data_IF_407145051873
#
_entry.id   IF_407145051873
#
_cell.length_a   1.000
_cell.length_b   1.000
_cell.length_c   1.000
_cell.angle_alpha   90.00
_cell.angle_beta   90.00
_cell.angle_gamma   90.00
#
_symmetry.space_group_name_H-M   'P 1'
#
loop_
_entity.id
_entity.type
_entity.pdbx_description
1 polymer ?
#
# COMPACT_ATOMS: atom_id res chain seq x y z
N UNK A 1 0.30 20.56 7.48
CA UNK A 1 0.24 19.51 6.32
C UNK A 1 -0.16 18.27 6.23
N UNK A 2 0.80 17.42 7.33
CA UNK A 2 0.34 16.08 7.47
C UNK A 2 -0.32 15.92 8.20
N UNK A 3 -1.18 16.75 9.36
CA UNK A 3 -1.93 16.26 9.78
C UNK A 3 -3.17 16.55 9.16
N UNK A 4 -3.66 17.28 7.99
CA UNK A 4 -4.68 16.55 6.61
C UNK A 4 -4.93 15.28 6.38
N UNK A 5 -3.99 14.80 5.92
CA UNK A 5 -3.59 13.82 5.69
C UNK A 5 -3.96 12.66 6.34
N UNK A 6 -3.56 12.55 7.82
CA UNK A 6 -3.30 11.12 8.58
C UNK A 6 -5.12 11.18 9.19
N UNK A 7 -6.12 12.30 8.61
CA UNK A 7 -7.27 12.67 9.32
C UNK A 7 -8.28 12.08 8.14
N UNK A 8 -7.79 12.39 7.08
CA UNK A 8 -8.60 12.29 5.43
C UNK A 8 -9.19 10.23 5.19
N UNK A 9 -10.69 10.58 5.20
CA UNK A 9 -11.00 9.55 4.53
C UNK A 9 -12.57 9.68 3.76
N UNK A 10 -12.36 9.84 2.31
CA UNK A 10 -13.37 9.44 1.50
C UNK A 10 -14.19 8.49 1.46
N UNK A 11 -14.97 8.10 1.97
CA UNK A 11 -15.95 6.97 1.45
C UNK A 11 -16.12 6.51 0.25
N UNK A 12 -16.92 7.69 -0.30
CA UNK A 12 -16.97 8.16 -2.09
C UNK A 12 -16.23 7.01 -2.88
N UNK A 13 -14.59 7.47 -2.49
CA UNK A 13 -13.65 7.21 -3.56
C UNK A 13 -13.05 5.83 -3.33
N UNK A 14 -13.17 5.62 -1.90
CA UNK A 14 -12.19 4.67 -0.62
C UNK A 14 -11.23 4.55 -0.84
N UNK A 15 -10.78 5.57 -0.57
CA UNK A 15 -9.29 6.53 -0.39
C UNK A 15 -8.93 7.23 0.96
N UNK A 16 -7.93 6.94 1.77
CA UNK A 16 -7.82 7.53 3.02
C UNK A 16 -6.58 6.91 4.01
N UNK A 17 -6.85 7.46 5.21
CA UNK A 17 -5.13 7.18 6.07
C UNK A 17 -6.20 6.05 6.86
N UNK A 18 -5.05 4.87 6.56
CA UNK A 18 -5.37 3.62 6.97
C UNK A 18 -6.04 3.21 8.24
N UNK A 19 -5.96 4.98 9.38
CA UNK A 19 -6.45 4.67 11.03
C UNK A 19 -7.58 5.64 11.11
N UNK A 20 -8.09 5.66 9.97
CA UNK A 20 -9.29 6.21 10.03
C UNK A 20 -10.80 5.14 8.95
N UNK A 21 -9.89 4.10 8.95
CA UNK A 21 -10.57 3.24 8.41
C UNK A 21 -11.56 1.89 9.37
N UNK A 22 -11.80 2.20 10.16
CA UNK A 22 -12.10 2.12 11.44
C UNK A 22 -13.72 1.28 11.32
N UNK A 23 -14.64 1.30 10.42
CA UNK A 23 -16.19 0.79 10.74
C UNK A 23 -16.09 -1.06 10.20
N UNK A 24 -16.29 -1.68 11.15
CA UNK A 24 -16.29 -3.18 10.97
C UNK A 24 -17.49 -3.60 9.98
N UNK A 25 -17.37 -3.82 9.23
CA UNK A 25 -18.48 -4.31 8.01
C UNK A 25 -19.01 -3.21 7.55
N UNK A 26 -17.91 -2.28 7.16
CA UNK A 26 -18.01 -1.74 5.78
C UNK A 26 -17.04 -1.93 5.05
N UNK A 27 -16.52 -3.14 5.51
CA UNK A 27 -14.84 -4.02 4.18
C UNK A 27 -15.21 -5.30 4.31
N UNK A 28 -15.32 -5.70 3.03
CA UNK A 28 -15.17 -7.23 2.65
C UNK A 28 -14.64 -7.27 2.01
N UNK A 29 -13.42 -8.64 1.97
CA UNK A 29 -12.93 -9.23 0.80
C UNK A 29 -13.86 -9.05 -0.76
N UNK A 30 -12.91 -8.64 -2.05
CA UNK A 30 -13.44 -8.61 -3.01
C UNK A 30 -14.55 -9.62 -3.81
N UNK A 31 -15.18 -9.24 -4.68
CA UNK A 31 -15.26 -10.71 -5.75
C UNK A 31 -14.99 -10.86 -6.71
N UNK A 32 -14.87 -12.11 -7.27
CA UNK A 32 -14.26 -12.54 -8.37
C UNK A 32 -15.32 -12.40 -9.52
N UNK A 33 -15.08 -11.92 -10.38
CA UNK A 33 -15.33 -11.73 -11.85
C UNK A 33 -14.48 -12.44 -13.11
N UNK A 34 -15.22 -12.75 -14.11
CA UNK A 34 -14.98 -12.82 -15.35
C UNK A 34 -13.71 -12.24 -16.12
N UNK A 35 -13.91 -10.75 -15.68
CA UNK A 35 -13.77 -9.20 -16.02
C UNK A 35 -12.85 -8.92 -15.51
N UNK A 36 -12.91 -8.96 -13.93
CA UNK A 36 -12.19 -8.28 -13.18
C UNK A 36 -12.13 -9.29 -11.68
N UNK A 37 -10.71 -9.54 -11.43
CA UNK A 37 -10.61 -10.35 -10.03
C UNK A 37 -10.10 -9.42 -8.86
N UNK A 38 -11.17 -8.83 -8.26
CA UNK A 38 -10.92 -8.20 -6.84
C UNK A 38 -10.74 -9.26 -5.72
N UNK A 39 -10.61 -10.45 -5.93
CA UNK A 39 -11.14 -11.38 -4.82
C UNK A 39 -10.18 -11.54 -3.65
N UNK A 40 -8.91 -11.24 -4.06
CA UNK A 40 -7.38 -10.71 -3.18
C UNK A 40 -7.35 -9.29 -2.32
N UNK A 41 -8.30 -8.20 -2.74
CA UNK A 41 -8.41 -7.22 -2.38
C UNK A 41 -9.05 -6.70 -1.34
N UNK A 42 -9.36 -6.36 -0.47
CA UNK A 42 -10.22 -5.71 0.64
C UNK A 42 -10.97 -4.54 -0.34
N UNK A 43 -12.17 -4.51 -0.44
CA UNK A 43 -13.45 -3.79 -1.10
C UNK A 43 -14.43 -3.15 -0.13
N UNK A 44 -15.00 -2.18 -0.54
CA UNK A 44 -15.99 -1.77 0.33
C UNK A 44 -17.19 -2.77 0.06
N UNK A 45 -18.10 -2.96 0.91
CA UNK A 45 -18.93 -4.17 1.12
C UNK A 45 -19.60 -3.97 0.32
N UNK A 46 -20.39 -5.14 -0.24
CA UNK A 46 -21.32 -5.00 -1.74
C UNK A 46 -20.98 -4.05 -2.69
N UNK A 47 -19.66 -4.06 -2.83
CA UNK A 47 -19.22 -3.46 -4.11
C UNK A 47 -17.83 -4.29 -4.64
N UNK A 48 -17.14 -4.04 -5.55
CA UNK A 48 -16.19 -4.79 -6.25
C UNK A 48 -15.11 -3.40 -6.13
N UNK A 49 -15.17 -2.27 -5.40
CA UNK A 49 -14.47 -1.08 -5.28
C UNK A 49 -13.10 -1.54 -4.38
N UNK A 50 -12.02 -1.17 -4.78
CA UNK A 50 -10.49 -1.87 -4.18
C UNK A 50 -10.84 -0.22 -2.84
N UNK A 51 -10.20 -0.39 -1.80
CA UNK A 51 -9.94 0.55 -0.69
C UNK A 51 -8.21 0.82 -0.81
N UNK A 52 -8.28 1.97 -1.19
CA UNK A 52 -6.68 2.81 -1.27
C UNK A 52 -6.75 3.29 0.05
N UNK A 53 -5.58 2.73 0.43
CA UNK A 53 -4.61 2.88 2.15
C UNK A 53 -3.67 4.11 1.62
N UNK A 54 -3.92 5.64 2.93
CA UNK A 54 -2.87 5.76 2.58
C UNK A 54 -1.75 5.76 4.08
N UNK A 55 -0.78 5.20 4.30
CA UNK A 55 0.46 5.33 5.43
C UNK A 55 1.34 6.10 5.07
N UNK A 56 1.15 7.08 6.36
CA UNK A 56 2.29 8.18 6.41
C UNK A 56 2.79 7.30 7.26
N UNK A 57 5.17 7.29 6.81
CA UNK A 57 5.98 6.72 7.90
C UNK A 57 7.22 7.15 7.69
N UNK A 58 8.22 7.02 8.53
CA UNK A 58 9.16 7.36 8.43
C UNK A 58 10.09 5.76 7.24
N UNK A 59 10.76 5.88 6.34
CA UNK A 59 11.36 4.37 6.03
C UNK A 59 12.42 3.90 6.99
N UNK A 60 12.25 2.76 6.92
CA UNK A 60 12.97 1.64 7.79
C UNK A 60 13.95 1.31 6.64
N UNK A 61 13.37 0.34 5.65
CA UNK A 61 13.97 -0.51 4.78
C UNK A 61 13.43 -0.18 2.71
N UNK A 62 14.23 -0.54 2.18
CA UNK A 62 13.40 -0.74 0.81
C UNK A 62 14.39 -1.50 -0.42
N UNK A 63 13.36 -2.22 -0.90
CA UNK A 63 13.95 -2.92 -1.87
C UNK A 63 13.51 -2.93 -3.19
N UNK A 64 14.05 -2.36 -3.81
CA UNK A 64 14.08 -2.27 -5.30
C UNK A 64 14.37 -2.62 -6.73
N UNK A 65 16.25 -2.70 -6.23
CA UNK A 65 16.74 -3.77 -7.35
C UNK A 65 17.62 -5.08 -6.52
N UNK A 66 17.58 -6.09 -7.21
CA UNK A 66 18.55 -6.75 -6.67
C UNK A 66 19.76 -6.74 -6.73
N UNK A 67 20.67 -7.76 -5.90
CA UNK A 67 22.04 -7.89 -5.94
C UNK A 67 23.00 -7.12 -7.06
N UNK A 68 22.61 -7.98 -8.06
CA UNK A 68 23.36 -6.86 -9.35
C UNK A 68 22.56 -5.87 -9.93
N UNK A 69 21.95 -5.02 -8.99
CA UNK A 69 21.70 -3.91 -9.82
C UNK A 69 20.32 -3.77 -10.40
N UNK A 70 19.64 -4.75 -11.25
CA UNK A 70 18.38 -4.99 -11.98
C UNK A 70 17.33 -4.07 -11.34
N UNK A 71 15.98 -4.40 -11.73
CA UNK A 71 15.06 -4.01 -11.17
C UNK A 71 14.43 -5.09 -10.35
N UNK A 72 14.49 -5.68 -9.75
CA UNK A 72 13.60 -6.18 -9.06
C UNK A 72 12.29 -6.51 -9.19
N UNK A 73 12.10 -8.21 -9.15
CA UNK A 73 10.85 -8.87 -10.03
C UNK A 73 9.85 -8.47 -8.58
N UNK A 74 10.21 -8.14 -7.37
CA UNK A 74 9.27 -7.99 -6.69
C UNK A 74 9.83 -6.82 -5.54
N UNK A 75 9.03 -5.60 -5.62
CA UNK A 75 9.57 -4.61 -4.30
C UNK A 75 9.03 -4.53 -3.49
N UNK A 76 9.70 -3.91 -2.82
CA UNK A 76 9.41 -3.56 -1.42
C UNK A 76 9.46 -2.24 -0.51
N UNK A 77 9.27 -1.27 -0.17
CA UNK A 77 9.22 -0.24 1.09
C UNK A 77 8.87 -1.01 2.34
N UNK A 78 9.31 -0.96 3.36
CA UNK A 78 8.68 -0.85 5.01
C UNK A 78 9.08 0.74 5.71
N UNK A 79 7.92 0.73 6.50
CA UNK A 79 7.75 2.18 6.58
C UNK A 79 7.28 2.10 8.28
N UNK A 80 7.87 2.88 9.46
CA UNK A 80 7.68 3.32 10.56
C UNK A 80 6.24 4.08 10.46
N UNK A 81 5.35 3.78 10.92
CA UNK A 81 4.25 4.90 11.25
C UNK A 81 5.01 5.89 12.21
N UNK A 82 4.00 6.97 11.53
CA UNK A 82 4.23 8.44 12.27
C UNK A 82 3.74 8.45 13.53
N UNK A 83 2.61 7.18 13.91
CA UNK A 83 1.80 7.40 15.12
C UNK A 83 1.58 6.07 15.53
N UNK A 84 1.82 5.57 17.13
CA UNK A 84 1.33 4.47 17.28
C UNK A 84 -0.51 4.08 17.47
N UNK A 85 -1.20 5.08 17.06
CA UNK A 85 -2.58 4.67 16.69
C UNK A 85 -2.56 3.99 15.50
N UNK A 86 -1.76 4.83 14.81
CA UNK A 86 -1.94 3.98 13.23
C UNK A 86 -1.80 2.58 12.87
N UNK A 87 -0.21 2.42 13.63
CA UNK A 87 -0.34 0.89 13.93
C UNK A 87 -0.90 0.01 14.56
N UNK A 88 -1.57 0.35 15.86
CA UNK A 88 -2.74 -0.45 16.52
C UNK A 88 -4.52 -0.82 15.57
N UNK A 89 -4.34 0.51 15.14
CA UNK A 89 -5.49 0.43 14.30
C UNK A 89 -5.50 -0.27 12.92
N UNK A 90 -4.40 -0.24 12.60
CA UNK A 90 -4.37 -1.26 11.09
C UNK A 90 -4.21 -2.76 11.49
N UNK A 91 -3.62 -3.00 12.78
CA UNK A 91 -3.46 -4.41 13.31
C UNK A 91 -4.39 -4.95 13.94
N UNK A 92 -5.47 -4.32 14.32
CA UNK A 92 -6.50 -4.54 14.65
C UNK A 92 -7.29 -4.94 13.32
N UNK A 93 -7.64 -3.77 12.42
CA UNK A 93 -8.06 -4.23 11.14
C UNK A 93 -8.05 -5.55 10.69
N UNK A 94 -6.43 -6.02 10.00
CA UNK A 94 -5.69 -6.75 9.46
C UNK A 94 -6.32 -8.10 10.12
N UNK A 95 -6.54 -8.10 11.39
CA UNK A 95 -6.42 -9.22 12.22
C UNK A 95 -8.25 -9.40 12.07
N UNK A 96 -9.07 -8.60 12.03
CA UNK A 96 -10.48 -8.58 12.19
C UNK A 96 -11.08 -9.42 10.54
N UNK A 97 -9.93 -9.03 9.90
CA UNK A 97 -10.43 -9.65 8.14
C UNK A 97 -9.55 -10.69 7.99
N UNK A 98 -8.52 -11.54 8.71
CA UNK A 98 -7.60 -12.85 9.22
C UNK A 98 -8.29 -13.98 9.17
N UNK A 99 -8.00 -14.90 7.94
CA UNK A 99 -8.71 -16.17 8.25
C UNK A 99 -8.14 -17.41 8.66
N UNK A 100 -7.08 -17.68 9.67
CA UNK A 100 -7.81 -17.60 10.87
C UNK A 100 -7.62 -16.95 12.07
N UNK A 101 -8.60 -16.29 12.76
CA UNK A 101 -8.07 -14.48 12.96
C UNK A 101 -7.14 -14.58 14.09
N UNK A 102 -5.91 -14.25 13.85
CA UNK A 102 -4.69 -13.92 14.25
C UNK A 102 -5.24 -13.32 15.70
N UNK A 103 -5.19 -14.08 16.53
CA UNK A 103 -5.46 -13.64 18.10
C UNK A 103 -4.15 -13.72 18.99
N UNK A 104 -2.87 -13.59 18.51
CA UNK A 104 -1.78 -13.58 18.61
C UNK A 104 -1.42 -12.21 18.59
N UNK A 105 -1.02 -11.93 19.99
CA UNK A 105 0.00 -10.04 20.43
C UNK A 105 0.78 -10.01 19.62
N UNK A 106 1.77 -11.47 18.90
CA UNK A 106 2.87 -10.89 18.33
C UNK A 106 2.60 -11.19 17.20
N UNK A 107 1.86 -10.13 16.74
CA UNK A 107 2.48 -9.36 15.38
C UNK A 107 4.36 -8.80 15.19
N UNK A 108 4.68 -9.37 14.11
CA UNK A 108 5.81 -8.90 13.50
C UNK A 108 6.13 -7.47 14.31
N UNK A 109 7.48 -7.04 13.78
CA UNK A 109 8.01 -5.65 14.09
C UNK A 109 7.01 -4.76 13.74
N UNK A 110 6.74 -3.28 14.44
CA UNK A 110 6.03 -2.55 14.58
C UNK A 110 5.87 -1.38 12.71
N UNK A 111 6.29 -2.11 11.64
CA UNK A 111 6.34 -1.32 10.64
C UNK A 111 5.58 -2.24 9.70
N UNK A 112 5.09 -1.59 8.46
CA UNK A 112 4.28 -1.47 7.34
C UNK A 112 5.14 -1.77 6.15
N UNK A 113 4.85 -3.06 5.70
CA UNK A 113 5.80 -3.60 4.54
C UNK A 113 4.76 -3.32 3.21
N UNK A 114 4.78 -2.43 2.05
CA UNK A 114 3.66 -2.30 1.00
C UNK A 114 5.01 -3.15 -0.21
N UNK A 115 4.59 -3.93 -0.41
CA UNK A 115 4.73 -4.45 -2.17
C UNK A 115 4.26 -4.18 -3.00
N UNK A 116 5.08 -4.54 -4.25
CA UNK A 116 4.51 -4.91 -5.70
C UNK A 116 5.22 -5.84 -6.34
N UNK A 117 4.50 -6.51 -7.44
CA UNK A 117 4.68 -6.81 -8.78
C UNK A 117 5.84 -6.20 -9.79
N UNK A 118 6.71 -6.62 -10.09
CA UNK A 118 7.19 -5.63 -11.32
C UNK A 118 6.99 -6.18 -12.74
N UNK A 119 6.72 -7.38 -12.58
CA UNK A 119 6.82 -8.37 -13.85
C UNK A 119 5.79 -8.33 -14.51
N UNK A 120 5.79 -7.54 -15.83
CA UNK A 120 4.82 -7.32 -16.82
C UNK A 120 4.34 -8.95 -17.55
N UNK A 121 3.39 -9.09 -17.90
CA UNK A 121 3.07 -10.49 -18.93
C UNK A 121 3.30 -10.14 -20.22
N UNK A 122 4.28 -10.52 -21.28
CA UNK A 122 4.36 -10.58 -22.68
C UNK A 122 3.34 -10.51 -23.14
N UNK A 123 3.12 -9.96 -24.25
CA UNK A 123 2.36 -10.33 -25.11
C UNK A 123 2.43 -11.94 -25.86
N UNK A 124 1.22 -12.37 -25.98
CA UNK A 124 1.45 -14.04 -26.98
C UNK A 124 2.95 -14.34 -28.04
N UNK A 125 3.41 -15.32 -26.92
CA UNK A 125 4.66 -15.79 -27.07
C UNK A 125 5.94 -15.40 -26.68
N UNK A 126 6.23 -13.81 -25.89
CA UNK A 126 6.77 -13.13 -25.42
C UNK A 126 7.12 -13.29 -24.60
N UNK A 127 8.61 -13.37 -23.88
CA UNK A 127 8.81 -13.25 -22.23
C UNK A 127 8.35 -12.60 -21.24
N UNK A 128 8.02 -12.77 -19.95
CA UNK A 128 7.88 -11.86 -19.12
C UNK A 128 8.28 -10.75 -18.95
N UNK A 129 8.78 -9.66 -18.63
CA UNK A 129 9.43 -8.84 -18.54
C UNK A 129 9.77 -7.89 -17.19
N UNK A 130 10.80 -7.39 -16.58
CA UNK A 130 10.53 -6.72 -15.38
C UNK A 130 10.98 -5.11 -15.51
N UNK A 131 10.20 -4.41 -15.28
CA UNK A 131 10.20 -3.42 -15.01
C UNK A 131 10.29 -2.35 -13.91
N UNK A 132 10.98 -1.57 -14.29
CA UNK A 132 11.44 -0.48 -12.87
C UNK A 132 10.49 0.00 -12.27
N UNK A 133 10.65 0.30 -11.57
CA UNK A 133 9.28 1.04 -10.09
C UNK A 133 9.32 2.50 -10.56
N UNK A 134 8.47 3.19 -10.74
CA UNK A 134 8.21 4.72 -11.10
C UNK A 134 7.20 5.54 -11.28
N UNK A 135 6.74 4.62 -9.38
CA UNK A 135 5.32 5.29 -8.90
C UNK A 135 5.66 5.97 -7.91
N UNK A 136 6.96 7.08 -8.23
CA UNK A 136 7.08 8.33 -6.83
C UNK A 136 7.36 9.49 -7.32
N UNK A 137 6.85 10.18 -6.50
CA UNK A 137 6.26 11.33 -6.59
C UNK A 137 6.36 12.23 -5.15
N UNK A 138 7.05 13.49 -5.68
CA UNK A 138 7.95 14.58 -4.82
C UNK A 138 6.40 15.46 -4.36
N UNK A 139 5.86 15.17 -2.81
CA UNK A 139 5.07 15.48 -1.87
C UNK A 139 6.01 16.65 -1.03
N UNK A 140 6.91 17.19 -1.27
CA UNK A 140 7.39 17.69 -0.48
C UNK A 140 7.02 18.96 -0.18
N UNK A 141 6.36 19.81 -0.85
CA UNK A 141 5.26 20.84 -0.59
C UNK A 141 4.14 20.95 -0.51
N UNK A 142 3.58 20.02 -1.77
CA UNK A 142 2.43 19.90 -1.64
C UNK A 142 1.76 18.35 -2.31
N UNK A 143 0.89 17.74 -1.30
CA UNK A 143 0.25 16.42 -1.89
C UNK A 143 -0.64 17.24 -3.01
N UNK A 144 -0.61 16.28 -4.16
CA UNK A 144 -1.84 16.77 -5.27
C UNK A 144 -1.95 15.82 -6.11
N UNK A 145 -2.62 15.66 -6.91
CA UNK A 145 -2.99 14.37 -8.20
C UNK A 145 -1.65 14.14 -8.75
N UNK A 146 -1.59 12.83 -8.47
CA UNK A 146 -0.05 12.28 -9.46
C UNK A 146 0.09 12.71 -10.85
N UNK A 147 -0.48 13.02 -11.55
CA UNK A 147 -0.25 13.59 -12.45
C UNK A 147 0.46 14.80 -12.89
N UNK A 148 -0.33 15.53 -11.30
CA UNK A 148 0.59 17.02 -11.40
C UNK A 148 1.94 17.28 -10.07
N UNK A 149 2.39 15.62 -10.11
CA UNK A 149 3.45 15.96 -9.11
C UNK A 149 4.55 15.44 -10.05
N UNK A 150 5.74 16.01 -9.97
CA UNK A 150 6.75 15.67 -10.21
C UNK A 150 7.33 14.06 -9.85
N UNK A 151 7.78 13.61 -10.84
CA UNK A 151 8.19 12.06 -10.72
C UNK A 151 9.79 12.38 -10.19
N UNK A 152 9.95 11.27 -8.92
CA UNK A 152 11.45 11.32 -8.52
C UNK A 152 12.43 10.07 -9.08
N UNK A 153 13.44 9.69 -8.61
CA UNK A 153 13.99 8.69 -9.33
C UNK A 153 14.05 7.91 -6.97
N UNK A 154 14.02 6.89 -7.87
CA UNK A 154 13.92 5.57 -6.37
C UNK A 154 14.75 5.65 -5.64
N UNK A 155 16.42 6.59 -6.04
CA UNK A 155 17.41 6.50 -5.52
C UNK A 155 17.58 7.65 -4.58
N UNK A 156 16.65 8.77 -4.95
CA UNK A 156 16.18 9.77 -4.28
C UNK A 156 15.47 9.40 -2.39
N UNK A 157 15.41 8.34 -2.56
CA UNK A 157 14.31 7.81 -0.94
C UNK A 157 15.39 6.92 -0.32
N UNK A 158 16.09 7.42 0.72
CA UNK A 158 16.80 7.24 1.64
C UNK A 158 15.91 6.88 3.27
N UNK A 159 16.88 5.85 3.96
CA UNK A 159 16.28 5.07 5.04
C UNK A 159 15.94 6.43 5.71
N UNK A 160 15.10 6.94 7.16
CA UNK A 160 14.96 7.68 7.36
C UNK A 160 13.84 8.96 6.60
N UNK A 161 13.71 8.87 5.80
CA UNK A 161 12.75 9.72 5.02
C UNK A 161 11.37 9.73 5.38
N UNK A 162 10.37 10.88 5.60
CA UNK A 162 8.95 10.73 5.12
C UNK A 162 8.58 10.47 4.11
N UNK A 163 7.84 9.71 3.82
CA UNK A 163 7.05 9.25 2.83
C UNK A 163 5.64 8.58 3.42
N UNK A 164 4.70 9.01 2.14
CA UNK A 164 2.89 8.69 2.32
C UNK A 164 3.26 7.60 1.07
N UNK A 165 2.66 6.45 1.83
CA UNK A 165 2.63 5.11 0.58
C UNK A 165 0.81 5.19 0.51
N UNK A 166 0.51 5.15 -0.82
CA UNK A 166 -0.34 4.57 -1.60
C UNK A 166 -0.48 3.31 -1.77
N UNK A 167 -1.28 2.84 -0.82
CA UNK A 167 -1.71 1.10 -1.63
C UNK A 167 -3.21 1.05 -1.38
N UNK A 168 -2.83 -0.84 -1.93
CA UNK A 168 -3.91 -1.68 -1.49
C UNK A 168 -3.96 -2.77 -0.38
N UNK A 169 -4.96 -3.13 0.24
CA UNK A 169 -5.01 -4.56 1.08
C UNK A 169 -5.30 -5.59 0.80
N UNK A 170 -4.17 -6.28 -0.08
CA UNK A 170 -4.51 -8.02 -0.25
C UNK A 170 -4.42 -8.52 0.70
N UNK A 171 -4.87 -9.93 0.36
CA UNK A 171 -4.85 -11.42 0.88
C UNK A 171 -4.30 -12.21 -0.09
N UNK A 172 -3.50 -13.07 0.87
CA UNK A 172 -2.84 -14.34 0.32
C UNK A 172 -3.32 -15.92 0.88
#
# INVERSE_FOLDING_TARGET
RLYAIIIYFDKTRCVGALDRIQVPGDWDWGLSSAFNDASNLLCAKGTSKPLTVWVPGEVTNQYFYDDNGAPAKRVAISVQPLSGRLHDTSKNLLNSLSSPRNTSAAFGPDQFRATRWMTVRGQRGQPSSVIEFSDYYDARTVLKDKLLMEKIGVNQIMEHDLVLIEARIGRY
#
